data_IF_556341722782
#
_entry.id   IF_556341722782
#
_cell.length_a   1.000
_cell.length_b   1.000
_cell.length_c   1.000
_cell.angle_alpha   90.00
_cell.angle_beta   90.00
_cell.angle_gamma   90.00
#
_symmetry.space_group_name_H-M   'P 1'
#
loop_
_entity.id
_entity.type
_entity.pdbx_description
1 polymer ?
#
# COMPACT_ATOMS: atom_id res chain seq x y z
N UNK A 1 -35.17 18.12 -50.48
CA UNK A 1 -34.20 16.60 -50.33
C UNK A 1 -32.90 16.65 -50.94
N UNK A 2 -31.74 16.19 -49.35
CA UNK A 2 -32.34 15.81 -48.55
C UNK A 2 -30.84 14.89 -48.16
N UNK A 3 -29.75 15.52 -46.98
CA UNK A 3 -28.73 14.79 -46.22
C UNK A 3 -27.62 14.20 -47.35
N UNK A 4 -25.95 14.08 -46.72
CA UNK A 4 -25.61 14.54 -45.42
C UNK A 4 -24.35 15.09 -45.04
N UNK A 5 -23.78 15.39 -44.31
CA UNK A 5 -22.89 15.58 -43.46
C UNK A 5 -22.14 14.32 -43.11
N UNK A 6 -21.17 13.53 -43.61
CA UNK A 6 -20.49 12.74 -42.66
C UNK A 6 -18.59 13.20 -42.80
N UNK A 7 -18.57 13.69 -41.44
CA UNK A 7 -17.39 13.67 -40.89
C UNK A 7 -16.81 12.17 -40.52
N UNK A 8 -15.86 12.05 -41.39
CA UNK A 8 -14.92 10.70 -40.84
C UNK A 8 -14.15 11.61 -39.84
N UNK A 9 -14.29 10.70 -38.78
CA UNK A 9 -13.40 11.01 -37.48
C UNK A 9 -12.65 9.44 -37.28
N UNK A 10 -11.17 9.59 -38.25
CA UNK A 10 -10.38 8.75 -37.97
C UNK A 10 -10.03 8.13 -36.07
N UNK A 11 -10.67 6.98 -36.44
CA UNK A 11 -10.68 6.16 -34.96
C UNK A 11 -8.93 5.57 -34.79
N UNK A 12 -8.05 6.62 -33.46
CA UNK A 12 -6.89 6.22 -33.57
C UNK A 12 -6.95 5.19 -32.51
N UNK A 13 -6.99 3.86 -32.89
CA UNK A 13 -7.07 2.44 -32.31
C UNK A 13 -5.39 2.29 -32.36
N UNK A 14 -4.43 2.49 -31.50
CA UNK A 14 -3.53 2.31 -31.41
C UNK A 14 -3.24 1.32 -29.53
N UNK A 15 -3.18 0.62 -30.18
CA UNK A 15 -3.22 -0.77 -29.07
C UNK A 15 -1.78 -0.24 -28.30
N UNK A 16 -1.17 0.27 -26.99
CA UNK A 16 0.22 0.68 -26.75
C UNK A 16 0.54 -0.59 -26.22
N UNK A 17 1.55 -0.93 -27.15
CA UNK A 17 2.56 -2.19 -26.81
C UNK A 17 3.17 -2.44 -24.94
N UNK A 18 3.31 -1.65 -24.25
CA UNK A 18 3.13 -1.81 -23.07
C UNK A 18 2.38 -2.17 -21.94
N UNK A 19 1.04 -2.31 -22.78
CA UNK A 19 0.04 -2.61 -22.40
C UNK A 19 -0.45 -4.37 -22.21
N UNK A 20 0.05 -4.74 -23.34
CA UNK A 20 0.30 -6.20 -23.50
C UNK A 20 0.95 -7.15 -22.65
N UNK A 21 1.75 -6.66 -21.98
CA UNK A 21 3.04 -7.32 -21.24
C UNK A 21 2.22 -7.74 -19.94
N UNK A 22 1.85 -6.12 -19.41
CA UNK A 22 1.25 -6.42 -18.22
C UNK A 22 -0.25 -7.22 -18.09
N UNK A 23 -0.88 -6.85 -19.06
CA UNK A 23 -2.62 -8.21 -19.66
C UNK A 23 -2.08 -9.63 -19.66
N UNK A 24 -0.89 -9.81 -20.57
CA UNK A 24 -0.66 -11.16 -20.39
C UNK A 24 -0.09 -12.03 -19.73
N UNK A 25 0.66 -10.93 -18.25
CA UNK A 25 0.88 -11.26 -17.12
C UNK A 25 -0.40 -11.53 -16.24
N UNK A 26 -0.85 -10.98 -16.75
CA UNK A 26 -2.12 -11.14 -15.75
C UNK A 26 -3.10 -12.28 -16.22
N UNK A 27 -3.55 -12.72 -17.70
CA UNK A 27 -3.51 -14.51 -17.77
C UNK A 27 -2.68 -15.47 -17.59
N UNK A 28 -1.98 -15.22 -16.94
CA UNK A 28 -1.05 -16.38 -16.59
C UNK A 28 -0.86 -16.36 -14.75
N UNK A 29 -2.26 -15.73 -13.89
CA UNK A 29 -2.25 -15.52 -12.88
C UNK A 29 -3.34 -16.92 -12.36
N UNK A 30 -2.72 -17.81 -12.25
CA UNK A 30 -3.13 -18.84 -11.12
C UNK A 30 -3.92 -18.70 -9.92
N UNK A 31 -5.18 -18.15 -9.84
CA UNK A 31 -5.15 -17.67 -8.94
C UNK A 31 -6.80 -16.93 -9.10
N UNK A 32 -7.66 -17.44 -9.55
CA UNK A 32 -9.29 -17.15 -9.58
C UNK A 32 -9.83 -17.35 -8.21
N UNK A 33 -9.35 -16.45 -7.14
CA UNK A 33 -10.36 -16.09 -5.87
C UNK A 33 -11.14 -14.86 -6.54
N UNK A 34 -12.19 -15.53 -7.17
CA UNK A 34 -13.07 -14.49 -7.19
C UNK A 34 -14.34 -13.81 -6.08
N UNK A 35 -13.17 -12.65 -5.87
CA UNK A 35 -13.80 -12.30 -4.77
C UNK A 35 -15.39 -11.72 -5.10
N UNK A 36 -16.46 -12.56 -5.06
CA UNK A 36 -17.67 -12.06 -5.56
C UNK A 36 -18.14 -11.06 -4.25
N UNK A 37 -18.08 -9.46 -4.56
CA UNK A 37 -18.97 -8.70 -3.85
C UNK A 37 -19.83 -9.47 -2.82
N UNK A 38 -20.51 -10.67 -3.15
CA UNK A 38 -21.32 -11.59 -1.97
C UNK A 38 -20.55 -11.61 -1.00
N UNK A 39 -19.48 -12.49 -0.86
CA UNK A 39 -18.36 -13.14 0.73
C UNK A 39 -18.73 -11.90 1.37
N UNK A 40 -18.71 -10.39 1.30
CA UNK A 40 -18.57 -9.46 2.54
C UNK A 40 -19.63 -9.03 2.62
N UNK A 41 -20.92 -9.20 2.04
CA UNK A 41 -22.61 -8.91 2.29
C UNK A 41 -22.79 -8.98 3.68
N UNK A 42 -22.71 -9.79 4.44
CA UNK A 42 -22.69 -10.22 6.15
C UNK A 42 -21.06 -9.80 6.55
N UNK A 43 -19.91 -8.95 6.34
CA UNK A 43 -19.13 -8.64 7.46
C UNK A 43 -19.10 -7.52 7.26
N UNK A 44 -18.75 -7.52 8.81
CA UNK A 44 -18.62 -5.86 8.87
C UNK A 44 -17.47 -5.14 8.94
N UNK A 45 -17.48 -3.85 8.32
CA UNK A 45 -16.33 -2.98 7.38
C UNK A 45 -15.52 -4.05 6.36
N UNK A 46 -14.74 -3.29 6.07
CA UNK A 46 -13.98 -3.94 4.40
C UNK A 46 -12.39 -3.94 4.79
N UNK A 47 -11.79 -4.58 3.74
CA UNK A 47 -10.33 -5.33 3.34
C UNK A 47 -9.91 -3.63 3.27
N UNK A 48 -10.43 -2.99 2.70
CA UNK A 48 -9.90 -1.52 1.55
C UNK A 48 -9.13 0.09 2.75
N UNK A 49 -8.17 0.03 1.89
CA UNK A 49 -7.64 1.71 2.76
C UNK A 49 -8.44 2.83 2.33
N UNK A 50 -9.00 2.64 0.69
CA UNK A 50 -9.47 3.72 -0.20
C UNK A 50 -10.80 2.43 -0.35
N UNK A 51 -12.09 2.43 0.32
CA UNK A 51 -13.00 1.64 -0.34
C UNK A 51 -13.42 1.47 -1.87
N UNK A 52 -13.20 3.00 -2.25
CA UNK A 52 -13.49 2.95 -3.89
C UNK A 52 -12.10 2.94 -4.43
N UNK A 53 -12.08 2.49 -5.93
CA UNK A 53 -10.93 2.42 -6.88
C UNK A 53 -10.95 3.92 -7.21
N UNK A 54 -9.39 4.24 -6.94
CA UNK A 54 -9.14 5.36 -6.86
C UNK A 54 -8.18 5.87 -8.80
N UNK A 55 -8.52 7.13 -8.96
CA UNK A 55 -7.33 7.12 -10.68
C UNK A 55 -5.74 7.10 -10.71
N UNK A 56 -4.99 6.22 -10.79
CA UNK A 56 -3.53 6.01 -10.11
C UNK A 56 -2.67 5.50 -11.50
N UNK A 57 -1.66 6.17 -10.90
CA UNK A 57 -0.33 5.46 -12.18
C UNK A 57 0.67 4.40 -11.65
N UNK A 58 0.98 3.62 -12.71
CA UNK A 58 2.09 2.68 -11.91
C UNK A 58 3.16 3.27 -12.50
N UNK A 59 4.25 3.62 -11.90
CA UNK A 59 5.77 4.04 -12.51
C UNK A 59 6.21 3.36 -13.67
N UNK A 60 6.73 4.03 -14.68
CA UNK A 60 7.16 2.69 -15.97
C UNK A 60 6.19 2.35 -16.91
N UNK A 61 5.09 2.73 -16.34
CA UNK A 61 3.71 2.69 -17.11
C UNK A 61 2.85 3.76 -17.82
N UNK A 62 2.52 4.05 -19.07
CA UNK A 62 2.13 5.32 -19.76
C UNK A 62 0.57 5.26 -19.27
N UNK A 63 0.12 4.99 -19.32
CA UNK A 63 -1.52 4.34 -19.00
C UNK A 63 -2.18 4.71 -17.60
N UNK A 64 -3.01 5.51 -16.90
CA UNK A 64 -3.65 5.36 -15.89
C UNK A 64 -5.02 4.40 -15.73
N UNK A 65 -5.05 3.81 -14.52
CA UNK A 65 -5.81 2.50 -13.87
C UNK A 65 -6.44 2.96 -12.70
N UNK A 66 -7.65 2.68 -12.59
CA UNK A 66 -8.36 2.25 -11.50
C UNK A 66 -8.13 1.73 -10.97
N UNK A 67 -7.42 1.86 -9.75
CA UNK A 67 -6.20 0.72 -8.34
C UNK A 67 -7.08 0.72 -7.31
N UNK A 68 -7.30 -0.33 -6.51
CA UNK A 68 -7.47 -0.14 -5.17
C UNK A 68 -6.39 -1.30 -4.36
N UNK A 69 -6.29 -0.96 -3.06
CA UNK A 69 -5.32 -1.65 -2.49
C UNK A 69 -6.08 -2.06 -1.42
N UNK A 70 -6.52 -3.85 -0.87
CA UNK A 70 -6.73 -4.28 -0.11
C UNK A 70 -5.65 -4.53 0.24
N UNK A 71 -5.43 -4.24 1.78
CA UNK A 71 -4.78 -4.10 3.35
C UNK A 71 -4.81 -5.61 4.00
N UNK A 72 -5.84 -6.42 3.76
CA UNK A 72 -6.37 -7.86 4.56
C UNK A 72 -5.05 -8.64 3.69
N UNK A 73 -5.54 -8.85 2.14
CA UNK A 73 -4.87 -9.52 1.47
C UNK A 73 -3.31 -9.10 0.96
N UNK A 74 -3.03 -7.56 1.29
CA UNK A 74 -1.72 -7.04 0.49
C UNK A 74 -1.40 -7.10 -0.58
N UNK A 75 -3.00 -7.16 -1.54
CA UNK A 75 -2.98 -7.23 -2.84
C UNK A 75 -3.05 -5.59 -3.52
N UNK A 76 -2.37 -5.44 -4.86
CA UNK A 76 -3.45 -4.15 -5.61
C UNK A 76 -4.23 -5.05 -6.77
N UNK A 77 -5.58 -3.67 -6.48
CA UNK A 77 -6.67 -4.66 -7.69
C UNK A 77 -6.40 -3.68 -8.58
N UNK A 78 -7.12 -3.86 -10.18
CA UNK A 78 -7.00 -3.16 -10.85
C UNK A 78 -8.62 -3.28 -11.22
N UNK A 79 -9.69 -2.34 -11.73
CA UNK A 79 -10.29 -2.38 -12.32
C UNK A 79 -10.51 -2.30 -14.11
N UNK A 80 -10.71 -2.94 -14.68
CA UNK A 80 -10.81 -2.78 -16.43
C UNK A 80 -11.83 -2.40 -16.76
N UNK A 81 -13.37 -2.59 -16.16
CA UNK A 81 -14.55 -2.47 -17.04
C UNK A 81 -15.40 -2.96 -15.28
N UNK A 82 -16.19 -2.04 -15.44
CA UNK A 82 -17.51 -2.68 -14.62
C UNK A 82 -17.72 -3.99 -14.27
N UNK A 83 -17.41 -4.54 -12.82
CA UNK A 83 -16.99 -6.13 -12.70
C UNK A 83 -15.92 -6.70 -13.54
N UNK A 84 -15.27 -6.04 -13.88
CA UNK A 84 -13.63 -6.98 -14.30
C UNK A 84 -12.91 -6.31 -13.50
N UNK A 85 -12.01 -7.15 -12.57
CA UNK A 85 -11.36 -6.53 -11.26
C UNK A 85 -10.14 -8.07 -11.22
N UNK A 86 -9.12 -7.26 -11.63
CA UNK A 86 -7.70 -8.01 -11.66
C UNK A 86 -6.95 -7.92 -10.49
N UNK A 87 -6.13 -8.75 -9.94
CA UNK A 87 -4.95 -8.85 -8.82
C UNK A 87 -3.56 -8.46 -9.78
N UNK A 88 -2.39 -7.15 -9.45
CA UNK A 88 -1.56 -6.84 -9.64
C UNK A 88 -0.15 -8.41 -8.75
N UNK A 89 -0.05 -9.05 -9.37
CA UNK A 89 1.21 -9.91 -9.12
C UNK A 89 2.59 -9.34 -8.75
N UNK A 90 3.04 -9.60 -7.50
CA UNK A 90 4.06 -8.38 -7.17
C UNK A 90 5.49 -8.85 -7.69
N UNK A 91 6.10 -8.11 -8.47
CA UNK A 91 7.31 -7.93 -8.96
C UNK A 91 7.96 -6.63 -8.97
N UNK A 92 9.20 -6.92 -9.02
CA UNK A 92 10.08 -5.83 -8.79
C UNK A 92 9.84 -4.47 -9.62
N UNK A 93 9.19 -5.35 -11.11
CA UNK A 93 9.30 -4.25 -12.42
C UNK A 93 8.44 -3.28 -12.53
N UNK A 94 7.17 -3.75 -11.40
CA UNK A 94 6.39 -2.80 -10.91
C UNK A 94 5.86 -2.50 -9.61
N UNK A 95 6.81 -1.82 -9.12
CA UNK A 95 7.03 -1.45 -7.46
C UNK A 95 6.82 0.15 -7.32
N UNK A 96 6.42 0.55 -8.15
CA UNK A 96 5.83 2.18 -7.32
C UNK A 96 4.56 2.55 -8.14
N UNK A 97 3.49 2.67 -6.98
CA UNK A 97 2.13 3.09 -7.08
C UNK A 97 1.78 4.28 -7.13
N UNK A 98 1.28 5.57 -7.81
CA UNK A 98 0.95 6.47 -6.89
C UNK A 98 -0.44 6.66 -7.40
N UNK A 99 -1.15 6.91 -6.11
CA UNK A 99 -2.50 6.45 -5.70
C UNK A 99 -2.94 7.50 -5.76
N UNK A 100 -4.77 7.92 -6.49
CA UNK A 100 -5.35 9.08 -5.84
C UNK A 100 -4.90 10.19 -6.40
N UNK A 101 -4.65 10.52 -7.86
CA UNK A 101 -3.87 11.59 -8.46
C UNK A 101 -2.52 12.19 -7.74
N UNK A 102 -1.70 11.23 -7.20
CA UNK A 102 -0.41 11.04 -7.23
C UNK A 102 -0.23 12.01 -5.38
N UNK A 103 -1.55 12.14 -4.55
CA UNK A 103 -1.58 12.55 -3.49
C UNK A 103 -0.87 11.16 -2.17
N UNK A 104 -0.97 9.67 -2.75
CA UNK A 104 -0.31 8.61 -1.95
C UNK A 104 0.20 7.81 -3.00
N UNK A 105 1.83 7.64 -2.19
CA UNK A 105 2.94 6.72 -2.76
C UNK A 105 3.07 5.29 -2.14
N UNK A 106 2.77 4.60 -2.65
CA UNK A 106 2.46 2.99 -2.62
C UNK A 106 3.42 1.92 -3.00
N UNK A 107 4.38 1.77 -2.41
CA UNK A 107 6.07 0.97 -2.73
C UNK A 107 5.68 -0.46 -2.34
N UNK A 108 6.08 -1.52 -3.38
CA UNK A 108 6.01 -2.69 -3.12
C UNK A 108 7.70 -3.28 -2.88
N UNK A 109 8.04 -3.21 -1.90
CA UNK A 109 9.35 -3.27 -1.00
C UNK A 109 9.54 -5.04 -0.87
N UNK A 110 11.01 -5.16 -0.67
CA UNK A 110 11.46 -6.33 0.08
C UNK A 110 11.81 -6.30 1.39
N UNK A 111 11.28 -6.77 2.12
CA UNK A 111 11.90 -7.17 3.29
C UNK A 111 12.84 -8.43 3.62
N UNK A 112 14.15 -7.71 3.23
CA UNK A 112 15.32 -8.81 3.77
C UNK A 112 15.14 -9.22 5.03
N UNK A 113 14.32 -10.93 5.08
CA UNK A 113 14.52 -12.18 5.76
C UNK A 113 15.96 -13.15 5.85
N UNK A 114 15.81 -13.75 6.76
CA UNK A 114 17.27 -14.73 6.64
C UNK A 114 16.52 -16.15 5.77
N UNK A 115 15.15 -16.02 5.38
CA UNK A 115 14.77 -16.50 3.94
C UNK A 115 15.17 -16.78 2.56
N UNK A 116 15.31 -17.86 1.84
CA UNK A 116 15.94 -17.55 0.46
C UNK A 116 14.61 -17.48 -0.38
N UNK A 117 13.60 -16.75 0.40
CA UNK A 117 12.20 -16.58 -0.65
C UNK A 117 12.05 -14.66 -0.17
N UNK A 118 11.99 -14.01 -1.23
CA UNK A 118 12.00 -12.38 -0.88
C UNK A 118 10.21 -12.24 -0.13
N UNK A 119 10.77 -11.50 0.96
CA UNK A 119 8.83 -11.34 1.49
C UNK A 119 8.65 -10.13 1.18
N UNK A 120 7.94 -9.57 -0.41
CA UNK A 120 7.46 -8.40 -0.82
C UNK A 120 6.33 -7.67 0.12
N UNK A 121 6.40 -7.18 0.35
CA UNK A 121 5.28 -6.09 0.97
C UNK A 121 4.51 -4.91 0.28
N UNK A 122 3.34 -4.02 0.05
CA UNK A 122 2.91 -2.84 0.13
C UNK A 122 3.29 -1.78 1.43
N UNK A 123 3.76 -0.94 0.83
CA UNK A 123 4.44 0.51 1.74
C UNK A 123 3.82 1.81 1.26
N UNK A 124 3.25 2.48 2.07
CA UNK A 124 3.00 3.75 1.74
C UNK A 124 4.47 4.89 2.43
N UNK A 125 4.79 5.18 1.24
CA UNK A 125 5.73 6.49 1.50
C UNK A 125 5.29 7.41 1.93
N UNK A 126 5.32 7.63 2.92
CA UNK A 126 5.25 9.16 3.69
C UNK A 126 5.78 9.96 3.80
N UNK A 127 7.15 9.59 3.47
CA UNK A 127 8.65 10.73 3.45
C UNK A 127 9.75 9.88 2.54
N UNK A 128 10.49 10.87 1.89
CA UNK A 128 11.71 10.26 1.71
C UNK A 128 12.42 11.74 1.20
N UNK A 129 13.50 11.86 1.82
CA UNK A 129 14.33 13.09 2.25
C UNK A 129 15.82 12.30 2.49
N UNK A 130 16.82 12.96 1.64
CA UNK A 130 17.94 13.15 1.87
C UNK A 130 18.17 11.39 2.05
N UNK A 131 17.94 10.47 0.82
CA UNK A 131 18.25 8.97 1.32
C UNK A 131 17.49 8.26 2.27
N UNK A 132 16.42 8.85 3.19
CA UNK A 132 15.95 8.69 3.84
C UNK A 132 14.33 8.28 4.03
N UNK A 133 13.75 7.52 4.04
CA UNK A 133 12.33 7.44 3.58
C UNK A 133 11.73 6.86 5.10
N UNK A 134 10.52 7.32 4.94
CA UNK A 134 9.45 6.46 6.27
C UNK A 134 8.65 5.77 5.49
N UNK A 135 8.11 4.65 5.59
CA UNK A 135 7.62 3.59 5.10
C UNK A 135 6.52 3.27 6.21
N UNK A 136 5.28 3.08 5.92
CA UNK A 136 3.52 2.58 6.45
C UNK A 136 3.40 1.05 5.66
N UNK A 137 3.31 0.86 6.30
CA UNK A 137 2.10 -0.48 6.60
C UNK A 137 0.69 -0.22 7.30
N UNK A 138 -0.23 -0.58 6.27
CA UNK A 138 -1.21 -0.78 6.76
C UNK A 138 -1.88 -2.53 6.45
N UNK A 139 -2.59 -2.46 7.49
CA UNK A 139 -2.71 -3.66 7.75
C UNK A 139 -4.42 -4.42 8.00
N UNK A 140 -5.13 -4.76 7.60
CA UNK A 140 -6.61 -5.36 8.01
C UNK A 140 -6.71 -6.52 8.33
N UNK A 141 -7.07 -7.47 9.67
CA UNK A 141 -7.36 -8.39 9.92
C UNK A 141 -8.91 -8.83 10.18
N UNK A 142 -8.94 -10.06 9.61
CA UNK A 142 -10.53 -10.84 9.36
C UNK A 142 -10.43 -11.22 10.76
N UNK A 143 -12.48 -11.44 11.38
CA UNK A 143 -12.23 -12.02 12.58
C UNK A 143 -13.55 -12.42 12.08
N UNK A 144 -13.26 -13.82 12.51
CA UNK A 144 -14.65 -14.71 12.62
C UNK A 144 -15.77 -14.31 13.14
N UNK A 145 -16.60 -14.88 12.73
CA UNK A 145 -18.32 -14.63 13.30
C UNK A 145 -18.13 -16.27 14.11
N UNK A 146 -19.20 -15.96 15.46
CA UNK A 146 -19.19 -16.92 15.88
C UNK A 146 -21.19 -17.16 17.05
N UNK A 147 -21.38 -18.02 16.21
CA UNK A 147 -22.97 -18.23 16.63
C UNK A 147 -22.58 -18.79 18.42
N UNK A 148 -23.25 -18.08 19.56
CA UNK A 148 -23.87 -18.26 20.53
C UNK A 148 -24.06 -20.04 20.43
N UNK A 149 -23.22 -20.89 21.52
CA UNK A 149 -23.82 -22.37 21.79
C UNK A 149 -24.21 -22.08 23.22
N UNK A 150 -24.67 -21.06 23.81
CA UNK A 150 -24.95 -21.62 24.90
C UNK A 150 -26.26 -20.05 24.96
N UNK A 151 -27.24 -19.85 25.84
CA UNK A 151 -27.90 -18.47 26.17
C UNK A 151 -27.18 -17.59 26.86
N UNK A 152 -26.11 -18.11 27.86
CA UNK A 152 -24.96 -17.16 27.96
C UNK A 152 -23.81 -16.65 27.25
N UNK A 153 -23.57 -17.06 26.10
CA UNK A 153 -22.15 -16.57 24.89
C UNK A 153 -23.19 -15.51 24.20
N UNK A 154 -22.41 -14.46 23.92
CA UNK A 154 -22.41 -13.34 23.07
C UNK A 154 -21.44 -14.09 21.75
N UNK A 155 -22.66 -14.22 20.75
CA UNK A 155 -22.58 -14.12 19.39
C UNK A 155 -21.67 -12.46 18.69
N UNK A 156 -20.93 -13.08 17.86
CA UNK A 156 -20.35 -11.51 16.89
C UNK A 156 -20.41 -12.33 15.36
N UNK A 157 -20.64 -11.22 14.62
CA UNK A 157 -20.80 -11.34 12.83
C UNK A 157 -19.58 -11.40 12.41
N UNK A 158 -19.03 -11.47 11.62
CA UNK A 158 -17.98 -11.38 10.69
C UNK A 158 -17.28 -10.19 10.55
N UNK A 159 -16.20 -9.87 10.94
CA UNK A 159 -16.05 -8.33 10.90
C UNK A 159 -14.59 -8.32 10.35
N UNK A 160 -14.18 -7.36 9.55
CA UNK A 160 -12.71 -6.73 9.51
C UNK A 160 -12.65 -5.66 10.49
N UNK A 161 -10.81 -5.72 10.85
CA UNK A 161 -10.50 -4.63 12.10
C UNK A 161 -10.07 -3.75 11.97
N UNK A 162 -10.17 -2.58 12.49
CA UNK A 162 -9.81 -1.20 12.29
C UNK A 162 -8.27 -1.79 11.63
N UNK A 163 -7.57 -0.55 10.41
CA UNK A 163 -6.63 -0.81 9.95
C UNK A 163 -5.26 -0.15 11.12
N UNK A 164 -4.13 -1.52 11.39
CA UNK A 164 -3.17 -1.52 11.59
C UNK A 164 -2.28 -1.04 10.73
N UNK A 165 -1.41 0.19 12.11
CA UNK A 165 0.12 0.46 10.98
C UNK A 165 1.32 -0.05 11.85
N UNK A 166 2.38 -0.05 10.67
CA UNK A 166 3.33 -0.56 11.29
C UNK A 166 4.42 0.56 10.28
N UNK A 167 5.25 1.13 10.75
CA UNK A 167 6.13 1.84 10.23
C UNK A 167 7.84 1.43 10.14
N UNK A 168 8.02 2.06 9.11
CA UNK A 168 9.55 1.38 8.57
C UNK A 168 10.30 2.89 8.20
N UNK A 169 11.90 2.08 7.97
CA UNK A 169 13.08 3.23 7.98
C UNK A 169 13.29 2.37 6.48
N UNK A 170 13.32 3.17 5.43
CA UNK A 170 14.29 2.57 4.28
C UNK A 170 15.48 3.24 4.18
N UNK A 171 17.10 3.12 4.67
CA UNK A 171 18.10 3.70 5.00
C UNK A 171 18.90 4.23 3.74
N UNK A 172 19.95 4.82 3.98
CA UNK A 172 21.02 5.17 2.23
C UNK A 172 20.92 4.13 1.45
N UNK A 173 21.51 2.92 2.43
CA UNK A 173 21.89 1.59 1.97
C UNK A 173 20.66 0.67 1.68
N UNK A 174 19.66 1.46 1.31
CA UNK A 174 18.44 0.54 0.91
C UNK A 174 17.80 -0.38 1.75
N UNK A 175 18.48 -0.64 2.43
CA UNK A 175 17.83 -1.66 3.74
C UNK A 175 16.40 -0.70 3.84
N UNK A 176 15.13 -1.82 4.61
CA UNK A 176 14.34 -1.55 5.21
C UNK A 176 14.26 -2.30 6.35
N UNK A 177 13.79 -1.42 7.60
CA UNK A 177 13.79 -2.16 8.48
C UNK A 177 12.97 -1.21 9.35
N UNK A 178 12.58 -2.11 10.49
CA UNK A 178 11.34 -1.82 11.63
C UNK A 178 11.47 0.04 11.98
N UNK A 179 10.64 0.88 12.36
CA UNK A 179 10.75 2.21 13.12
C UNK A 179 11.12 1.38 14.32
N UNK A 180 12.15 2.20 14.94
CA UNK A 180 12.10 1.69 16.71
C UNK A 180 11.10 1.72 17.51
N UNK A 181 10.73 1.20 18.08
CA UNK A 181 9.24 1.10 19.25
C UNK A 181 9.59 1.57 20.38
N UNK A 182 11.03 1.79 20.77
CA UNK A 182 11.16 2.52 21.60
C UNK A 182 12.40 3.73 21.33
N UNK A 183 12.17 4.78 22.32
CA UNK A 183 13.73 5.76 22.15
C UNK A 183 14.78 5.42 22.54
N UNK A 184 14.91 4.23 23.27
CA UNK A 184 16.49 3.14 23.63
C UNK A 184 16.64 2.62 22.11
N UNK A 185 15.68 1.79 21.22
CA UNK A 185 16.24 1.15 20.15
C UNK A 185 16.68 2.44 18.98
N UNK A 186 15.95 3.15 18.88
CA UNK A 186 16.44 4.53 18.36
C UNK A 186 17.95 4.76 18.54
N UNK A 187 18.17 5.05 19.47
CA UNK A 187 19.69 5.74 19.77
C UNK A 187 20.57 4.50 19.48
N UNK A 188 20.19 3.66 19.93
CA UNK A 188 21.55 2.80 19.21
C UNK A 188 21.82 2.43 17.89
N UNK A 189 20.57 2.88 17.11
CA UNK A 189 21.06 3.16 15.58
C UNK A 189 21.84 3.99 15.17
N UNK A 190 21.79 4.93 16.10
CA UNK A 190 22.21 6.51 16.02
C UNK A 190 23.20 6.57 17.20
N UNK A 191 24.55 6.40 17.59
CA UNK A 191 25.23 6.28 18.42
C UNK A 191 25.84 7.72 18.06
N UNK A 192 26.29 8.11 17.43
CA UNK A 192 27.22 9.36 17.19
C UNK A 192 26.52 10.79 17.50
N UNK A 193 25.05 10.65 17.41
CA UNK A 193 23.58 11.52 17.41
C UNK A 193 23.24 11.15 18.41
N UNK A 194 23.45 10.49 19.55
CA UNK A 194 22.46 10.37 20.58
C UNK A 194 21.66 11.37 21.09
N UNK A 195 22.50 12.48 21.33
CA UNK A 195 22.65 13.84 22.27
C UNK A 195 21.79 14.62 21.57
N UNK A 196 21.77 14.65 20.08
CA UNK A 196 21.37 16.00 19.32
C UNK A 196 19.83 15.38 19.32
N UNK A 197 19.49 13.86 18.84
CA UNK A 197 18.15 13.00 18.87
C UNK A 197 17.57 13.20 20.68
N UNK A 198 17.81 12.45 21.54
CA UNK A 198 17.51 13.19 22.60
C UNK A 198 16.64 14.52 22.92
N UNK A 199 17.63 15.37 22.29
CA UNK A 199 17.58 17.45 22.60
C UNK A 199 16.25 17.22 22.06
N UNK A 200 16.13 16.73 20.39
CA UNK A 200 15.36 17.21 19.41
C UNK A 200 13.88 16.62 19.98
N UNK A 201 13.85 15.00 20.26
CA UNK A 201 12.09 14.56 20.77
C UNK A 201 12.31 15.21 21.85
N UNK A 202 13.07 15.82 23.00
CA UNK A 202 12.22 16.45 24.15
C UNK A 202 11.74 17.92 23.76
N UNK A 203 12.83 18.53 23.05
CA UNK A 203 12.32 19.71 22.72
C UNK A 203 10.57 20.01 21.83
N UNK A 204 10.81 19.07 21.33
CA UNK A 204 9.26 18.96 19.90
C UNK A 204 8.29 17.98 20.94
N UNK A 205 8.06 17.40 21.84
CA UNK A 205 7.45 16.32 22.71
C UNK A 205 6.97 15.36 21.58
N UNK A 206 8.30 14.57 20.85
CA UNK A 206 8.16 13.64 19.91
C UNK A 206 7.61 12.11 20.76
N UNK A 207 6.49 12.09 20.13
CA UNK A 207 5.60 10.50 20.69
C UNK A 207 6.48 9.89 19.12
N UNK A 208 6.56 8.50 19.49
CA UNK A 208 7.25 7.55 18.32
C UNK A 208 5.48 6.58 18.19
N UNK A 209 4.59 6.49 19.06
CA UNK A 209 3.61 6.18 18.55
C UNK A 209 2.42 6.82 17.81
N UNK A 210 3.14 8.38 17.31
CA UNK A 210 1.99 9.30 16.41
C UNK A 210 3.02 9.30 15.37
N UNK A 211 2.26 8.81 14.02
CA UNK A 211 2.82 8.98 12.42
C UNK A 211 3.11 10.35 12.31
N UNK A 212 2.61 11.61 12.37
CA UNK A 212 2.61 12.99 12.66
C UNK A 212 4.12 13.43 13.31
N UNK A 213 4.61 12.66 14.50
CA UNK A 213 5.60 12.96 14.85
C UNK A 213 7.14 12.00 14.46
N UNK A 214 6.60 10.58 14.51
CA UNK A 214 7.28 10.18 13.13
C UNK A 214 8.23 10.86 11.69
N UNK A 215 6.91 11.34 11.44
CA UNK A 215 7.43 11.84 10.19
C UNK A 215 8.35 13.25 10.00
N UNK A 216 8.14 13.87 11.30
CA UNK A 216 8.71 14.90 11.88
C UNK A 216 10.04 14.72 12.30
N UNK A 217 10.10 13.34 13.50
CA UNK A 217 11.33 13.44 13.70
C UNK A 217 12.16 12.53 12.51
N UNK A 218 11.72 11.78 11.54
CA UNK A 218 12.80 11.04 9.92
C UNK A 218 13.27 12.59 9.65
N UNK A 219 11.71 13.83 9.35
CA UNK A 219 13.02 14.46 8.40
C UNK A 219 13.92 15.39 9.24
N UNK A 220 14.02 15.05 10.38
CA UNK A 220 15.11 15.46 11.21
C UNK A 220 16.55 14.90 11.15
N UNK A 221 15.97 13.31 11.27
CA UNK A 221 17.06 12.30 11.60
C UNK A 221 17.95 12.14 10.40
N UNK A 222 17.04 13.04 8.88
CA UNK A 222 17.36 12.93 7.79
C UNK A 222 18.94 14.03 7.44
N UNK A 223 18.86 14.52 8.26
CA UNK A 223 19.41 15.94 8.21
C UNK A 223 21.32 15.56 9.29
N UNK A 224 21.47 14.59 9.79
CA UNK A 224 21.82 14.23 10.72
C UNK A 224 22.96 13.06 10.94
N UNK A 225 22.27 12.58 9.72
CA UNK A 225 22.71 11.25 9.14
C UNK A 225 24.62 11.02 8.60
#
# INVERSE_FOLDING_TARGET
>A
MGYCISMLSQTFGGTDQTIIPIYNNLSNIEGNKKYTQDFYKDVEGNPYIFKNFVLSEIVGIKTKMMLRYNAYDDVIEVQKAPNEIYTISKDPLYNTFLMNNNQFKLRLVNLENNSSEPSYLYLFELLNKNNLSLLRRDKIDFIEGRIPRTSFELGNKPKFTSVKYSYYLETKDKKIVAFPESKAKLLLMYPQQESEITKFIKANSISLSREKDLITLTNFLSTIQ
#
